data_IF_430077426644
#
_entry.id   IF_430077426644
#
_cell.length_a   1.000
_cell.length_b   1.000
_cell.length_c   1.000
_cell.angle_alpha   90.00
_cell.angle_beta   90.00
_cell.angle_gamma   90.00
#
_symmetry.space_group_name_H-M   'P 1'
#
loop_
_entity.id
_entity.type
_entity.pdbx_description
1 polymer ?
#
# COMPACT_ATOMS: atom_id res chain seq x y z
N UNK A 1 18.20 -67.30 10.99
CA UNK A 1 17.85 -66.52 11.80
C UNK A 1 18.85 -65.43 11.59
N UNK A 2 18.51 -63.67 10.95
CA UNK A 2 17.36 -62.89 11.48
C UNK A 2 17.48 -62.04 10.47
N UNK A 3 16.03 -61.20 10.15
CA UNK A 3 15.48 -60.16 9.57
C UNK A 3 16.32 -59.69 9.17
N UNK A 4 15.65 -58.85 7.64
CA UNK A 4 15.81 -57.77 7.02
C UNK A 4 15.48 -56.55 7.87
N UNK A 5 16.58 -55.66 7.52
CA UNK A 5 15.92 -54.08 8.25
C UNK A 5 16.30 -52.80 6.73
N UNK A 6 15.24 -52.60 6.22
CA UNK A 6 15.21 -51.36 5.52
C UNK A 6 14.89 -49.79 6.12
N UNK A 7 15.59 -49.07 6.09
CA UNK A 7 15.80 -47.91 6.63
C UNK A 7 14.76 -47.03 5.62
N UNK A 8 13.61 -46.57 5.85
CA UNK A 8 12.32 -45.77 5.39
C UNK A 8 13.02 -44.48 5.02
N UNK A 9 12.51 -44.31 3.63
CA UNK A 9 12.49 -42.92 2.54
C UNK A 9 11.38 -42.34 4.12
N UNK A 10 12.36 -41.27 4.38
CA UNK A 10 11.60 -39.72 5.05
C UNK A 10 11.55 -39.25 3.91
N UNK A 11 9.87 -39.15 3.81
CA UNK A 11 9.01 -38.37 3.05
C UNK A 11 8.78 -37.25 3.96
N UNK A 12 9.91 -35.94 3.62
CA UNK A 12 9.44 -34.60 4.28
C UNK A 12 8.27 -34.27 3.72
N UNK A 13 6.90 -34.08 4.03
CA UNK A 13 5.58 -33.86 3.92
C UNK A 13 6.18 -32.26 4.85
N UNK A 14 6.19 -31.12 4.17
CA UNK A 14 6.19 -29.80 4.83
C UNK A 14 4.82 -30.30 5.31
N UNK A 15 4.20 -30.26 6.37
CA UNK A 15 2.65 -29.69 7.06
C UNK A 15 2.42 -28.47 6.66
N UNK A 16 1.90 -27.95 5.21
CA UNK A 16 1.90 -26.50 5.24
C UNK A 16 0.72 -26.19 6.25
N UNK A 17 1.51 -25.83 6.91
CA UNK A 17 0.70 -24.56 7.82
C UNK A 17 -0.51 -23.78 7.34
N UNK A 18 -1.81 -24.21 7.92
CA UNK A 18 -2.99 -23.53 7.52
C UNK A 18 -2.75 -21.80 6.74
N UNK A 19 -3.13 -21.62 5.53
CA UNK A 19 -2.57 -20.33 4.68
C UNK A 19 -3.11 -19.60 5.64
N UNK A 20 -2.28 -18.17 5.86
CA UNK A 20 -2.40 -16.55 6.42
C UNK A 20 -2.14 -15.57 5.75
N UNK A 21 -3.02 -14.86 6.24
CA UNK A 21 -2.75 -13.58 5.89
C UNK A 21 -1.13 -12.90 5.87
N UNK A 22 -0.39 -12.60 4.32
CA UNK A 22 0.58 -12.37 4.79
C UNK A 22 1.15 -11.09 5.36
N UNK A 23 0.19 -9.65 5.77
CA UNK A 23 -0.02 -8.39 5.98
C UNK A 23 0.02 -8.58 7.55
N UNK A 24 -1.17 -9.26 8.12
CA UNK A 24 -1.80 -9.19 9.37
C UNK A 24 -2.14 -10.82 10.03
N UNK A 25 -1.38 -11.89 9.18
CA UNK A 25 -1.30 -13.07 10.05
C UNK A 25 -2.89 -13.83 10.36
N UNK A 26 -3.58 -13.29 9.84
CA UNK A 26 -5.38 -13.76 10.30
C UNK A 26 -5.05 -14.88 9.56
N UNK A 27 -6.12 -16.23 9.80
CA UNK A 27 -6.03 -17.31 8.98
C UNK A 27 -7.75 -17.33 8.26
N UNK A 28 -8.76 -16.74 8.66
CA UNK A 28 -10.04 -16.82 8.38
C UNK A 28 -10.04 -15.54 7.11
N UNK A 29 -11.24 -16.10 6.41
CA UNK A 29 -11.56 -15.01 5.17
C UNK A 29 -10.30 -14.79 4.33
N UNK A 30 -9.96 -15.49 3.79
CA UNK A 30 -8.37 -14.94 2.77
C UNK A 30 -9.11 -15.04 1.35
N UNK A 31 -8.04 -14.61 0.63
CA UNK A 31 -8.30 -14.90 -0.89
C UNK A 31 -6.59 -14.55 -1.17
N UNK A 32 -6.59 -14.94 -2.91
CA UNK A 32 -5.02 -14.47 -3.68
C UNK A 32 -4.97 -13.03 -3.90
N UNK A 33 -3.93 -12.41 -3.81
CA UNK A 33 -4.10 -10.97 -4.80
C UNK A 33 -3.77 -11.54 -6.06
N UNK A 34 -4.35 -10.60 -6.83
CA UNK A 34 -3.84 -10.95 -8.59
C UNK A 34 -2.46 -10.54 -9.04
N UNK A 35 -1.88 -9.93 -8.51
CA UNK A 35 -0.95 -9.14 -8.96
C UNK A 35 0.39 -9.79 -8.20
N UNK A 36 0.75 -10.62 -7.54
CA UNK A 36 1.55 -11.43 -6.63
C UNK A 36 1.31 -12.75 -5.87
N UNK A 37 0.22 -13.15 -6.06
CA UNK A 37 -0.54 -14.39 -5.65
C UNK A 37 -0.33 -14.72 -4.16
N UNK A 38 -0.54 -13.62 -3.11
CA UNK A 38 0.06 -13.68 -1.85
C UNK A 38 -1.38 -13.63 -0.87
N UNK A 39 -1.32 -15.08 0.15
CA UNK A 39 -2.49 -15.29 0.46
C UNK A 39 -2.74 -13.62 1.60
N UNK A 40 -4.12 -13.22 1.57
CA UNK A 40 -4.31 -11.91 1.90
C UNK A 40 -5.83 -11.83 2.67
N UNK A 41 -6.33 -10.91 3.59
CA UNK A 41 -7.43 -11.07 3.62
C UNK A 41 -8.53 -10.43 2.86
N UNK A 42 -9.83 -11.48 3.10
CA UNK A 42 -10.80 -10.97 1.85
C UNK A 42 -11.53 -10.06 2.89
N UNK A 43 -11.31 -8.54 3.16
CA UNK A 43 -11.64 -7.38 4.22
C UNK A 43 -12.78 -6.81 3.25
N UNK A 44 -12.06 -6.20 1.81
CA UNK A 44 -12.58 -5.06 0.97
C UNK A 44 -14.11 -4.67 1.33
N UNK A 45 -15.25 -5.94 1.47
CA UNK A 45 -16.67 -5.64 1.93
C UNK A 45 -17.38 -4.56 2.98
N UNK A 46 -15.97 -4.61 4.29
CA UNK A 46 -16.08 -3.84 5.13
C UNK A 46 -15.38 -2.60 5.47
N UNK A 47 -14.74 -2.05 4.02
CA UNK A 47 -14.47 -0.92 4.65
C UNK A 47 -15.84 -0.04 3.90
N UNK A 48 -15.71 1.45 4.67
CA UNK A 48 -17.04 2.43 4.94
C UNK A 48 -16.29 3.66 4.02
N UNK A 49 -16.77 4.17 2.66
CA UNK A 49 -16.26 4.66 1.63
C UNK A 49 -16.31 6.23 2.94
N UNK A 50 -15.32 6.98 2.31
CA UNK A 50 -15.04 8.22 2.99
C UNK A 50 -14.24 8.04 4.75
N UNK A 51 -14.52 7.20 5.14
CA UNK A 51 -13.65 6.27 6.24
C UNK A 51 -11.92 6.74 6.68
N UNK A 52 -11.04 6.77 5.79
CA UNK A 52 -9.90 6.50 5.23
C UNK A 52 -9.65 5.42 6.19
N UNK A 53 -10.05 4.45 6.46
CA UNK A 53 -9.55 3.54 7.11
C UNK A 53 -7.99 2.38 6.75
N UNK A 54 -7.57 2.38 7.21
CA UNK A 54 -6.27 0.85 6.89
C UNK A 54 -6.79 0.17 7.60
N UNK A 55 -7.56 -0.37 7.65
CA UNK A 55 -8.43 -1.82 8.70
C UNK A 55 -8.87 -2.89 7.19
N UNK A 56 -8.69 -2.72 5.94
CA UNK A 56 -8.58 -3.52 4.81
C UNK A 56 -7.33 -3.93 3.88
N UNK A 57 -6.82 -4.98 4.43
CA UNK A 57 -5.27 -5.52 4.20
C UNK A 57 -5.61 -5.69 2.30
N UNK A 58 -6.82 -6.16 1.82
CA UNK A 58 -6.93 -6.44 0.36
C UNK A 58 -6.73 -4.92 -0.03
N UNK A 59 -7.81 -3.95 0.12
CA UNK A 59 -8.03 -2.31 -0.41
C UNK A 59 -6.69 -1.85 -0.26
N UNK A 60 -5.86 -1.42 1.05
CA UNK A 60 -5.07 -1.25 1.15
C UNK A 60 -3.39 -1.75 0.09
N UNK A 61 -3.21 -2.87 0.43
CA UNK A 61 -2.49 -3.59 -0.69
C UNK A 61 -2.74 -2.90 -2.01
N UNK A 62 -3.92 -3.29 -2.63
CA UNK A 62 -4.24 -2.77 -3.60
C UNK A 62 -4.34 -1.22 -4.39
N UNK A 63 -4.79 -0.58 -3.47
CA UNK A 63 -4.35 1.33 -3.61
C UNK A 63 -2.84 1.59 -3.53
N UNK A 64 -2.32 1.19 -2.58
CA UNK A 64 -1.38 1.96 -2.22
C UNK A 64 -0.23 0.91 -2.48
N UNK A 65 0.16 0.34 -3.30
CA UNK A 65 1.34 -0.37 -3.41
C UNK A 65 1.70 -0.47 -4.93
N UNK A 66 2.74 0.00 -5.47
CA UNK A 66 3.45 -0.52 -6.80
C UNK A 66 3.35 -1.50 -7.70
N UNK A 67 3.01 -2.62 -6.56
CA UNK A 67 3.11 -3.85 -7.03
C UNK A 67 1.40 -4.36 -7.71
N UNK A 68 0.55 -3.89 -6.80
CA UNK A 68 -0.97 -3.49 -7.72
C UNK A 68 -1.21 -2.26 -8.66
N UNK A 69 -0.38 -1.16 -8.64
CA UNK A 69 -0.35 -0.43 -9.45
C UNK A 69 -0.20 -0.49 -10.84
N UNK A 70 1.18 -1.51 -10.33
CA UNK A 70 1.68 -2.06 -12.30
C UNK A 70 0.92 -3.16 -12.58
N UNK A 71 0.02 -3.75 -11.83
CA UNK A 71 -0.48 -5.22 -12.25
C UNK A 71 -1.99 -4.58 -13.29
N UNK A 72 -2.52 -3.38 -12.15
CA UNK A 72 -3.63 -2.79 -12.73
C UNK A 72 -3.76 -2.20 -13.92
N UNK A 73 -2.57 -1.44 -14.25
CA UNK A 73 -2.17 -0.71 -15.41
C UNK A 73 -1.51 -1.51 -16.58
N UNK A 74 -1.48 -2.99 -16.60
CA UNK A 74 -0.85 -4.11 -17.62
C UNK A 74 0.61 -3.85 -17.76
N UNK A 75 1.43 -3.14 -16.56
CA UNK A 75 2.67 -2.99 -16.89
C UNK A 75 3.39 -4.20 -17.21
N UNK A 76 4.44 -4.68 -18.28
CA UNK A 76 5.05 -5.71 -18.41
C UNK A 76 6.59 -5.62 -17.97
N UNK A 77 6.98 -6.64 -17.28
CA UNK A 77 7.90 -6.91 -16.10
C UNK A 77 7.95 -6.84 -14.65
N UNK A 78 8.96 -6.72 -14.08
CA UNK A 78 9.37 -6.71 -12.22
C UNK A 78 8.69 -4.77 -12.43
N UNK A 79 7.84 -4.58 -11.32
CA UNK A 79 7.36 -3.12 -10.99
C UNK A 79 8.46 -2.30 -10.52
N UNK A 80 9.37 -3.01 -9.54
CA UNK A 80 10.33 -2.59 -9.32
C UNK A 80 11.52 -1.82 -9.98
N UNK A 81 11.54 -2.46 -11.11
CA UNK A 81 12.53 -1.79 -12.11
C UNK A 81 11.46 -0.79 -13.32
N UNK A 82 10.37 -0.79 -13.16
CA UNK A 82 9.23 -0.19 -13.88
C UNK A 82 9.54 1.19 -14.61
N UNK A 83 9.93 1.79 -15.48
CA UNK A 83 10.05 3.46 -15.49
C UNK A 83 8.69 3.81 -15.71
N UNK A 84 7.56 3.28 -15.84
CA UNK A 84 6.27 3.75 -16.05
C UNK A 84 6.05 4.32 -14.59
N UNK A 85 5.95 2.95 -13.57
CA UNK A 85 5.04 3.03 -12.18
C UNK A 85 6.30 4.35 -11.86
N UNK A 86 7.61 4.68 -11.77
CA UNK A 86 8.39 5.74 -11.34
C UNK A 86 8.03 6.64 -11.98
N UNK A 87 7.59 7.20 -12.61
CA UNK A 87 7.14 8.24 -13.49
C UNK A 87 5.69 8.72 -13.43
N UNK A 88 4.52 8.04 -12.64
CA UNK A 88 3.43 7.70 -12.52
C UNK A 88 3.07 8.61 -11.50
N UNK A 89 3.77 8.85 -10.18
CA UNK A 89 3.93 9.44 -9.02
C UNK A 89 5.30 10.51 -8.60
N UNK A 90 4.63 11.71 -7.68
CA UNK A 90 5.52 12.24 -7.08
C UNK A 90 6.98 11.46 -6.25
N UNK A 91 8.03 12.16 -6.25
CA UNK A 91 8.55 11.15 -5.67
C UNK A 91 8.29 10.56 -4.30
N UNK A 92 7.77 11.61 -3.72
CA UNK A 92 7.32 11.26 -1.91
C UNK A 92 6.42 9.57 -2.36
N UNK A 93 5.10 9.79 -2.57
CA UNK A 93 4.25 8.99 -3.05
C UNK A 93 5.20 7.47 -4.03
N UNK A 94 5.93 7.93 -4.78
CA UNK A 94 6.66 6.68 -5.07
C UNK A 94 6.81 5.70 -4.49
N UNK A 95 7.84 6.77 -3.04
CA UNK A 95 9.35 5.80 -2.85
C UNK A 95 7.97 5.16 -1.43
N UNK A 96 6.46 5.62 -0.92
CA UNK A 96 5.67 5.34 0.17
C UNK A 96 5.13 4.26 -0.39
N UNK A 97 4.24 3.95 -2.06
CA UNK A 97 3.82 2.70 -2.82
C UNK A 97 4.59 1.88 -2.59
N UNK A 98 6.08 2.31 -2.59
CA UNK A 98 6.92 1.12 -2.58
C UNK A 98 7.48 0.53 -1.24
N UNK A 99 7.35 0.91 -0.40
CA UNK A 99 7.77 0.72 0.75
C UNK A 99 6.91 0.76 2.09
N UNK A 100 5.78 1.03 2.02
CA UNK A 100 4.90 1.05 3.59
C UNK A 100 4.47 -0.66 3.73
N UNK A 101 3.57 -0.64 4.59
CA UNK A 101 3.45 -1.60 5.59
C UNK A 101 2.52 -2.46 4.88
N UNK A 102 2.15 -2.16 3.50
CA UNK A 102 0.77 -3.29 2.47
C UNK A 102 1.78 -3.51 1.52
N UNK A 103 3.24 -3.63 1.50
CA UNK A 103 4.18 -4.35 0.69
C UNK A 103 4.46 -5.85 1.33
N UNK A 104 4.45 -6.48 0.29
CA UNK A 104 4.83 -7.82 0.49
C UNK A 104 6.17 -8.56 0.01
N UNK A 105 6.90 -7.26 -1.13
CA UNK A 105 8.49 -7.07 -1.15
C UNK A 105 8.06 -5.32 -1.14
N UNK A 106 9.54 -5.05 -0.72
CA UNK A 106 9.51 -3.56 -0.86
C UNK A 106 10.83 -3.42 -1.26
N UNK A 107 10.59 -1.99 -2.04
CA UNK A 107 11.49 -1.06 -3.34
C UNK A 107 12.64 -1.45 -2.33
N UNK A 108 13.85 -1.93 -2.77
CA UNK A 108 15.19 -1.71 -1.77
C UNK A 108 16.19 -0.47 -2.03
N UNK A 109 15.90 0.20 -3.07
CA UNK A 109 16.70 1.28 -2.92
C UNK A 109 16.24 2.75 -3.38
N UNK A 110 14.75 2.89 -2.80
CA UNK A 110 14.29 4.11 -3.00
C UNK A 110 14.65 5.26 -3.18
N UNK A 111 14.37 6.52 -4.53
CA UNK A 111 14.90 7.50 -4.36
C UNK A 111 14.89 8.58 -3.02
N UNK A 112 15.90 9.34 -2.98
CA UNK A 112 15.73 10.77 -1.76
C UNK A 112 14.57 11.01 -2.72
N UNK A 113 14.14 12.39 -1.90
CA UNK A 113 13.43 13.45 -1.85
C UNK A 113 13.25 14.51 -0.59
N UNK A 114 12.95 15.60 -1.19
CA UNK A 114 12.82 16.78 -0.47
C UNK A 114 11.42 16.46 0.68
N UNK A 115 11.46 16.49 1.63
CA UNK A 115 9.78 16.11 2.14
C UNK A 115 8.87 17.45 1.77
N UNK A 116 7.48 17.19 1.82
CA UNK A 116 6.76 18.21 1.13
C UNK A 116 6.23 19.04 2.58
N UNK A 117 5.58 20.08 2.33
CA UNK A 117 5.63 21.16 3.16
C UNK A 117 4.60 21.98 2.82
N UNK A 118 3.09 22.55 3.71
CA UNK A 118 2.14 23.31 2.88
C UNK A 118 2.81 24.54 2.98
N UNK A 119 2.15 24.96 1.92
CA UNK A 119 2.68 26.45 1.35
C UNK A 119 1.97 27.35 1.97
N UNK A 120 1.26 27.21 3.17
CA UNK A 120 0.60 28.39 3.43
C UNK A 120 1.67 28.43 5.04
N UNK A 121 1.52 27.85 6.19
CA UNK A 121 2.36 27.32 7.45
C UNK A 121 4.00 26.43 7.27
N UNK A 122 4.15 26.01 6.02
CA UNK A 122 5.38 25.21 6.14
C UNK A 122 5.57 23.96 6.73
N UNK A 123 4.28 23.58 7.47
CA UNK A 123 4.63 22.37 8.44
C UNK A 123 4.62 21.27 7.06
N UNK A 124 5.62 20.02 7.19
CA UNK A 124 6.05 18.83 6.77
C UNK A 124 4.76 18.05 6.84
N UNK A 125 4.09 17.62 5.64
CA UNK A 125 3.16 17.00 5.24
C UNK A 125 3.81 15.89 4.91
N UNK A 126 3.57 14.73 5.42
CA UNK A 126 3.85 12.88 4.79
C UNK A 126 1.98 12.59 3.62
N UNK A 127 3.06 12.84 2.22
CA UNK A 127 1.96 12.79 1.38
C UNK A 127 1.03 11.22 1.38
N UNK A 128 1.57 10.16 1.45
CA UNK A 128 1.09 8.44 1.79
C UNK A 128 0.42 8.47 3.19
N UNK A 129 0.13 9.62 4.37
CA UNK A 129 -0.38 9.19 5.42
C UNK A 129 -1.37 10.20 5.88
N UNK A 130 -0.84 11.84 5.78
CA UNK A 130 -1.50 13.00 6.28
C UNK A 130 -2.69 13.26 5.09
N UNK A 131 -3.75 14.15 5.68
CA UNK A 131 -4.97 14.63 4.93
C UNK A 131 -4.45 15.80 4.38
N UNK A 132 -4.58 16.12 3.00
CA UNK A 132 -3.89 17.44 2.41
C UNK A 132 -4.83 17.64 1.27
N UNK A 133 -4.75 19.03 0.83
CA UNK A 133 -4.89 19.58 -0.28
C UNK A 133 -4.32 19.80 -1.58
N UNK A 134 -4.31 19.98 -2.90
CA UNK A 134 -3.63 20.36 -3.61
C UNK A 134 -4.02 21.39 -4.57
N UNK A 135 -3.72 22.26 -4.83
CA UNK A 135 -3.92 23.18 -5.83
C UNK A 135 -2.68 23.63 -6.92
N UNK A 136 -3.02 23.55 -8.22
CA UNK A 136 -1.86 23.28 -8.56
C UNK A 136 -0.43 22.93 -8.38
N UNK A 137 0.68 23.23 -8.10
CA UNK A 137 2.27 22.13 -7.39
C UNK A 137 2.01 23.02 -5.64
N UNK A 138 0.92 23.00 -5.14
CA UNK A 138 1.16 23.42 -4.06
C UNK A 138 -0.10 22.80 -3.12
N UNK A 139 1.20 22.12 -1.81
CA UNK A 139 0.59 21.76 -0.95
C UNK A 139 0.05 22.31 0.15
N UNK A 140 -1.14 21.36 0.91
CA UNK A 140 -2.36 22.17 2.07
C UNK A 140 -2.41 21.15 3.17
N UNK A 141 -2.19 21.60 3.82
CA UNK A 141 -2.44 20.74 4.83
C UNK A 141 -4.00 20.94 5.55
N UNK A 142 -4.49 19.75 6.20
CA UNK A 142 -5.66 19.66 6.48
C UNK A 142 -6.50 21.21 7.12
N UNK A 143 -5.60 21.70 8.05
CA UNK A 143 -5.78 22.85 8.73
C UNK A 143 -6.18 24.51 7.67
N UNK A 144 -5.32 24.30 7.21
CA UNK A 144 -4.63 25.35 6.13
C UNK A 144 -5.87 24.97 4.91
N UNK A 145 -6.19 24.16 4.46
CA UNK A 145 -7.48 23.49 3.58
C UNK A 145 -8.44 24.07 3.99
N UNK A 146 -8.96 23.68 5.52
CA UNK A 146 -10.37 23.98 5.87
C UNK A 146 -10.59 25.48 6.47
N UNK A 147 -9.46 26.14 6.80
CA UNK A 147 -9.33 27.86 6.72
C UNK A 147 -9.54 28.25 5.42
N UNK A 148 -8.85 27.95 4.33
CA UNK A 148 -9.32 28.12 2.95
C UNK A 148 -10.96 28.21 2.65
N UNK A 149 -11.79 27.25 3.00
CA UNK A 149 -12.83 26.66 2.41
C UNK A 149 -13.65 27.46 3.04
N UNK A 150 -13.79 27.77 4.92
CA UNK A 150 -14.46 28.25 5.56
C UNK A 150 -14.83 29.57 4.88
N UNK A 151 -13.02 30.54 4.60
CA UNK A 151 -13.22 31.42 4.17
C UNK A 151 -13.81 31.94 2.77
N UNK A 152 -13.72 31.22 2.19
CA UNK A 152 -14.31 30.99 0.61
C UNK A 152 -16.21 31.09 0.77
N UNK A 153 -16.40 30.26 2.20
CA UNK A 153 -18.07 30.36 2.07
C UNK A 153 -18.39 31.34 2.42
N UNK A 154 -17.26 32.37 3.60
CA UNK A 154 -17.51 33.41 3.89
C UNK A 154 -17.85 34.42 3.32
N UNK A 155 -16.87 34.52 2.00
CA UNK A 155 -17.25 35.18 0.93
C UNK A 155 -18.64 35.15 0.05
N UNK A 156 -18.91 34.21 -0.43
CA UNK A 156 -19.64 33.73 -0.77
C UNK A 156 -21.33 34.21 -0.52
N UNK A 157 -21.40 34.53 1.34
CA UNK A 157 -22.25 34.57 1.54
C UNK A 157 -22.66 36.19 2.37
N UNK A 158 -21.34 37.46 1.56
CA UNK A 158 -21.70 38.24 1.46
C UNK A 158 -22.02 38.84 0.22
#
# INVERSE_FOLDING_TARGET
MATKAKPRTGKKTKAEGKPRCGLCGKTKKLTKTECCNQWICDDEDKYVPFSYERNSCYRNHSRYTLCAYHHTEGHRGDWKDCPKCRKSFETEIYVFYGTNEFNFQKLGNPPAYLPTKCATCGVVISLGYDTHSIKGDQYFCEECSQKEMEDAVRRLKR
#
